data_IF_066520030319
#
_entry.id   IF_066520030319
#
_cell.length_a   1.000
_cell.length_b   1.000
_cell.length_c   1.000
_cell.angle_alpha   90.00
_cell.angle_beta   90.00
_cell.angle_gamma   90.00
#
_symmetry.space_group_name_H-M   'P 1'
#
loop_
_entity.id
_entity.type
_entity.pdbx_description
1 polymer ?
#
# COMPACT_ATOMS: atom_id res chain seq x y z
N UNK A 1 -23.44 36.73 -40.01
CA UNK A 1 -23.90 37.00 -39.46
C UNK A 1 -23.99 35.56 -38.65
N UNK A 2 -23.52 35.52 -37.43
CA UNK A 2 -23.58 34.51 -36.07
C UNK A 2 -22.83 33.37 -36.49
N UNK A 3 -21.95 33.36 -36.45
CA UNK A 3 -21.39 32.81 -35.07
C UNK A 3 -22.13 31.43 -33.81
N UNK A 4 -21.21 30.96 -33.06
CA UNK A 4 -21.79 30.24 -31.94
C UNK A 4 -22.60 29.06 -31.93
N UNK A 5 -22.47 27.57 -32.18
CA UNK A 5 -22.61 26.53 -31.37
C UNK A 5 -21.66 26.18 -30.63
N UNK A 6 -20.73 26.55 -29.69
CA UNK A 6 -19.60 26.42 -28.76
C UNK A 6 -20.12 24.65 -28.41
N UNK A 7 -19.47 23.55 -28.35
CA UNK A 7 -18.75 23.43 -26.90
C UNK A 7 -19.45 22.54 -25.58
N UNK A 8 -20.21 21.66 -26.13
CA UNK A 8 -20.80 20.72 -24.54
C UNK A 8 -19.31 20.19 -24.18
N UNK A 9 -18.78 20.93 -23.59
CA UNK A 9 -17.87 21.03 -22.49
C UNK A 9 -18.45 20.11 -21.17
N UNK A 10 -18.33 18.57 -21.40
CA UNK A 10 -18.80 17.82 -20.61
C UNK A 10 -17.71 17.68 -19.07
N UNK A 11 -18.88 18.64 -18.54
CA UNK A 11 -18.11 19.33 -17.10
C UNK A 11 -18.08 17.58 -16.28
N UNK A 12 -16.81 17.47 -16.44
CA UNK A 12 -16.28 16.18 -15.70
C UNK A 12 -16.32 16.69 -14.29
N UNK A 13 -17.21 16.96 -13.59
CA UNK A 13 -17.38 16.94 -11.91
C UNK A 13 -16.67 16.09 -11.47
N UNK A 14 -15.25 16.33 -11.08
CA UNK A 14 -14.22 15.76 -10.02
C UNK A 14 -15.04 15.94 -8.74
N UNK A 15 -16.06 15.05 -8.53
CA UNK A 15 -16.60 14.94 -7.04
C UNK A 15 -14.87 14.51 -6.36
N UNK A 16 -13.88 16.12 -5.91
CA UNK A 16 -13.13 15.40 -4.74
C UNK A 16 -14.18 15.08 -3.75
N UNK A 17 -14.01 13.95 -3.26
CA UNK A 17 -15.34 13.42 -2.47
C UNK A 17 -13.96 13.78 -1.31
N UNK A 18 -14.16 14.77 -0.30
CA UNK A 18 -13.60 14.95 1.13
C UNK A 18 -13.65 14.06 1.71
N UNK A 19 -13.16 12.73 1.69
CA UNK A 19 -13.70 11.48 2.24
C UNK A 19 -12.54 11.59 3.38
N UNK A 20 -12.72 11.88 4.97
CA UNK A 20 -12.03 11.72 5.91
C UNK A 20 -11.52 10.86 5.83
N UNK A 21 -9.78 11.16 5.86
CA UNK A 21 -8.96 9.91 5.95
C UNK A 21 -9.48 8.89 6.84
N UNK A 22 -9.45 7.74 6.79
CA UNK A 22 -9.59 6.52 8.04
C UNK A 22 -8.11 5.89 8.50
N UNK A 23 -7.40 6.55 7.50
CA UNK A 23 -6.32 5.59 7.40
C UNK A 23 -4.89 6.67 7.26
N UNK A 24 -3.80 6.96 8.41
CA UNK A 24 -3.29 7.50 7.77
C UNK A 24 -2.07 7.33 7.06
N UNK A 25 -1.34 8.95 5.89
CA UNK A 25 -0.93 8.22 4.96
C UNK A 25 -0.78 7.44 3.84
N UNK A 26 -2.07 6.73 3.85
CA UNK A 26 -3.02 5.76 2.61
C UNK A 26 -2.73 6.68 1.02
N UNK A 27 -2.48 5.49 0.49
CA UNK A 27 -2.98 5.93 -1.01
C UNK A 27 -4.05 5.88 -1.14
N UNK A 28 -4.36 6.63 -2.22
CA UNK A 28 -5.14 6.78 -3.36
C UNK A 28 -5.51 5.66 -4.20
N UNK A 29 -4.80 4.67 -4.35
CA UNK A 29 -4.58 3.81 -5.02
C UNK A 29 -3.53 2.73 -4.96
N UNK A 30 -3.74 1.59 -5.08
CA UNK A 30 -2.34 0.69 -5.23
C UNK A 30 -1.36 0.94 -5.90
N UNK A 31 -1.39 1.79 -7.17
CA UNK A 31 -0.17 2.23 -7.94
C UNK A 31 0.52 3.68 -7.01
N UNK A 32 -0.36 4.46 -6.29
CA UNK A 32 -0.15 5.39 -5.78
C UNK A 32 0.80 5.46 -4.44
N UNK A 33 -0.06 4.00 -3.66
CA UNK A 33 1.15 3.68 -2.65
C UNK A 33 2.71 2.78 -3.12
N UNK A 34 2.70 2.11 -4.62
CA UNK A 34 3.33 1.77 -4.83
C UNK A 34 4.13 2.56 -5.25
N UNK A 35 4.46 3.59 -6.22
CA UNK A 35 4.86 4.55 -6.19
C UNK A 35 5.48 5.46 -5.41
N UNK A 36 5.27 5.85 -4.20
CA UNK A 36 5.51 6.31 -2.74
C UNK A 36 6.59 5.71 -2.00
N UNK A 37 6.11 4.22 -2.08
CA UNK A 37 7.14 3.46 -1.70
C UNK A 37 8.70 3.27 -2.06
N UNK A 38 8.55 3.28 -3.71
CA UNK A 38 9.47 2.89 -4.70
C UNK A 38 10.58 4.73 -4.16
N UNK A 39 9.78 5.29 -4.03
CA UNK A 39 10.45 6.77 -3.58
C UNK A 39 11.03 6.84 -2.37
N UNK A 40 10.35 6.36 -1.44
CA UNK A 40 11.07 6.33 -0.03
C UNK A 40 12.03 5.38 0.09
N UNK A 41 12.26 4.32 -0.86
CA UNK A 41 13.20 3.25 -1.17
C UNK A 41 14.35 3.80 -1.69
N UNK A 42 14.13 4.81 -2.87
CA UNK A 42 15.04 5.61 -3.80
C UNK A 42 15.73 6.80 -2.72
N UNK A 43 15.17 7.49 -1.93
CA UNK A 43 15.74 8.00 -0.79
C UNK A 43 16.20 6.82 0.47
N UNK A 44 16.63 6.05 0.84
CA UNK A 44 16.44 5.77 1.92
C UNK A 44 15.93 5.61 3.02
N UNK A 45 14.66 6.32 2.99
CA UNK A 45 13.88 6.76 3.98
C UNK A 45 12.95 5.63 4.62
N UNK A 46 13.36 5.09 5.77
CA UNK A 46 12.95 3.94 6.83
C UNK A 46 11.72 4.97 6.82
N UNK A 47 11.58 6.06 7.26
CA UNK A 47 10.28 6.66 8.43
C UNK A 47 9.46 6.55 7.41
N UNK A 48 9.51 6.70 5.93
CA UNK A 48 8.33 7.33 4.81
C UNK A 48 8.27 5.80 4.64
N UNK A 49 8.82 4.63 4.59
CA UNK A 49 8.15 3.91 3.85
C UNK A 49 7.57 3.02 5.51
N UNK A 50 8.43 3.27 7.01
CA UNK A 50 7.19 2.70 7.48
C UNK A 50 5.72 3.58 7.51
N UNK A 51 5.55 4.41 7.13
CA UNK A 51 4.58 5.56 7.40
C UNK A 51 3.03 5.34 6.49
N UNK A 52 3.90 4.21 5.16
CA UNK A 52 3.04 3.63 4.03
C UNK A 52 2.32 2.54 5.01
N UNK A 53 2.75 1.71 5.71
CA UNK A 53 2.19 0.40 6.83
C UNK A 53 1.24 0.90 7.61
N UNK A 54 0.52 -0.24 7.52
CA UNK A 54 -0.73 -0.38 8.82
C UNK A 54 0.09 0.02 10.36
N UNK A 55 -0.87 1.14 10.86
CA UNK A 55 -0.09 1.17 11.94
C UNK A 55 -0.91 0.83 13.17
N UNK A 56 -0.34 0.44 14.73
CA UNK A 56 -0.44 -0.19 15.67
C UNK A 56 -2.25 0.23 15.65
N UNK A 57 -2.66 1.16 16.13
CA UNK A 57 -4.06 1.83 16.36
C UNK A 57 -5.16 1.53 15.23
N UNK A 58 -4.90 1.54 13.96
CA UNK A 58 -5.09 1.15 12.70
C UNK A 58 -5.47 -0.36 12.58
N UNK A 59 -4.21 -0.98 12.82
CA UNK A 59 -4.14 -2.86 13.26
C UNK A 59 -5.52 -2.80 14.06
N UNK A 60 -5.47 -2.71 15.14
CA UNK A 60 -6.33 -3.00 16.56
C UNK A 60 -7.77 -2.49 16.57
N UNK A 61 -7.87 -1.18 15.60
CA UNK A 61 -9.31 -0.94 15.63
C UNK A 61 -10.44 -1.27 14.31
N UNK A 62 -9.06 -1.27 12.84
CA UNK A 62 -10.00 -1.81 12.18
C UNK A 62 -9.66 -3.37 11.44
N UNK A 63 -8.69 -3.85 11.82
CA UNK A 63 -8.44 -5.45 11.32
C UNK A 63 -7.93 -6.20 12.26
N UNK A 64 -8.01 -6.24 13.60
CA UNK A 64 -8.18 -7.19 14.45
C UNK A 64 -9.24 -7.38 14.68
N UNK A 65 -10.22 -6.62 14.60
CA UNK A 65 -11.76 -7.36 15.34
C UNK A 65 -12.12 -8.27 14.02
N UNK A 66 -11.89 -8.42 13.06
CA UNK A 66 -12.12 -9.44 11.59
C UNK A 66 -11.39 -10.43 11.74
N UNK A 67 -10.23 -10.16 12.30
CA UNK A 67 -9.27 -11.59 12.33
C UNK A 67 -9.56 -13.05 12.93
N UNK A 68 -9.52 -13.98 12.29
CA UNK A 68 -10.00 -15.46 13.05
C UNK A 68 -9.11 -15.80 14.74
N UNK A 69 -7.67 -15.04 14.37
CA UNK A 69 -7.22 -14.99 15.89
C UNK A 69 -7.73 -14.10 16.78
N UNK A 70 -8.52 -13.25 16.40
CA UNK A 70 -9.07 -12.47 18.00
C UNK A 70 -10.32 -13.00 18.36
N UNK A 71 -10.76 -13.93 17.39
CA UNK A 71 -11.90 -15.34 18.11
C UNK A 71 -11.37 -16.19 18.74
N UNK A 72 -10.29 -16.23 18.85
CA UNK A 72 -9.45 -17.57 19.00
C UNK A 72 -8.39 -17.58 20.56
N UNK A 73 -8.33 -16.47 21.13
CA UNK A 73 -8.52 -15.55 22.08
C UNK A 73 -7.11 -15.46 22.15
N UNK A 74 -6.12 -15.13 20.97
CA UNK A 74 -4.61 -14.85 20.92
C UNK A 74 -4.95 -13.43 21.07
N UNK A 75 -3.96 -12.86 22.24
CA UNK A 75 -3.65 -11.69 22.68
C UNK A 75 -3.15 -11.22 21.77
N UNK A 76 -3.71 -9.32 21.51
CA UNK A 76 -4.14 -8.40 20.32
C UNK A 76 -2.18 -7.70 20.44
N UNK A 77 -1.75 -8.19 21.37
CA UNK A 77 0.04 -7.45 21.49
C UNK A 77 0.45 -8.59 21.23
N UNK A 78 0.60 -9.65 21.22
CA UNK A 78 1.15 -10.64 20.37
C UNK A 78 0.94 -10.90 19.41
N UNK A 79 -0.56 -10.65 18.57
CA UNK A 79 -0.20 -10.88 17.16
C UNK A 79 0.18 -9.08 16.68
N UNK A 80 0.44 -8.53 17.05
CA UNK A 80 1.08 -7.36 16.61
C UNK A 80 2.61 -7.23 16.31
N UNK A 81 3.06 -7.52 17.78
CA UNK A 81 4.28 -7.85 17.89
C UNK A 81 5.06 -8.85 16.93
N UNK A 82 4.19 -9.69 16.34
CA UNK A 82 4.44 -10.71 15.53
C UNK A 82 4.49 -10.32 14.29
N UNK A 83 3.47 -9.51 13.83
CA UNK A 83 3.50 -8.73 12.26
C UNK A 83 4.32 -7.59 12.17
N UNK A 84 4.38 -7.05 13.49
CA UNK A 84 5.32 -5.72 13.06
C UNK A 84 7.18 -6.57 13.01
N UNK A 85 7.09 -6.76 14.13
CA UNK A 85 8.77 -7.62 13.82
C UNK A 85 9.32 -8.20 12.51
N UNK A 86 8.66 -9.08 12.25
CA UNK A 86 8.56 -9.32 10.25
C UNK A 86 8.45 -8.42 9.43
N UNK A 87 7.72 -7.29 9.25
CA UNK A 87 7.59 -6.11 8.91
C UNK A 87 8.89 -5.11 9.04
N UNK A 88 9.29 -4.94 9.79
CA UNK A 88 10.56 -4.21 10.32
C UNK A 88 11.89 -4.78 10.07
N UNK A 89 11.94 -6.29 10.25
CA UNK A 89 12.81 -6.71 9.17
C UNK A 89 12.83 -6.93 7.45
N UNK A 90 11.92 -7.32 7.36
CA UNK A 90 11.40 -7.16 5.60
C UNK A 90 12.04 -5.83 5.33
N UNK A 91 11.49 -4.35 5.96
CA UNK A 91 11.47 -3.05 5.36
C UNK A 91 12.87 -3.14 5.58
N UNK A 92 13.86 -3.32 6.43
CA UNK A 92 15.38 -3.13 6.46
C UNK A 92 16.09 -3.81 5.57
N UNK A 93 15.87 -4.83 5.16
CA UNK A 93 16.37 -5.75 4.01
C UNK A 93 15.85 -4.97 2.63
N UNK A 94 14.65 -4.43 2.31
CA UNK A 94 14.51 -4.11 0.67
C UNK A 94 15.31 -2.69 1.20
N UNK A 95 15.55 -1.98 1.97
CA UNK A 95 16.54 -1.26 1.82
C UNK A 95 17.90 -1.13 1.84
N UNK A 96 18.80 -2.53 2.89
CA UNK A 96 19.86 -2.56 2.50
C UNK A 96 19.87 -3.31 0.72
N UNK A 97 18.88 -4.44 0.29
CA UNK A 97 19.25 -4.87 -0.91
C UNK A 97 18.80 -3.79 -2.12
N UNK A 98 18.25 -2.76 -2.10
CA UNK A 98 17.66 -2.04 -3.03
C UNK A 98 17.57 -0.55 -2.80
N UNK A 99 17.83 -0.31 -1.17
CA UNK A 99 18.20 1.27 -1.49
C UNK A 99 18.63 2.04 -1.64
N UNK A 100 18.32 3.92 -2.85
CA UNK A 100 18.83 4.24 -3.03
C UNK A 100 19.65 4.19 -4.82
N UNK A 101 18.27 2.90 -4.96
CA UNK A 101 18.05 2.63 -6.66
C UNK A 101 16.25 3.64 -7.04
N UNK A 102 16.36 4.28 -7.84
CA UNK A 102 15.18 4.57 -8.71
C UNK A 102 15.04 3.97 -9.62
N UNK A 103 13.37 3.64 -9.12
CA UNK A 103 12.66 2.64 -10.01
C UNK A 103 11.85 3.01 -10.59
N UNK A 104 11.53 3.45 -11.93
CA UNK A 104 9.59 3.25 -12.57
C UNK A 104 8.82 2.44 -12.33
N UNK A 105 7.95 2.30 -11.51
CA UNK A 105 6.44 1.50 -11.66
C UNK A 105 5.72 1.20 -13.45
N UNK A 106 6.33 -0.26 -13.23
CA UNK A 106 5.39 -0.67 -14.39
C UNK A 106 3.76 -0.85 -14.37
N UNK A 107 4.09 -1.92 -13.25
CA UNK A 107 2.85 -2.53 -13.15
C UNK A 107 2.76 -3.19 -11.50
N UNK A 108 1.36 -3.23 -11.07
CA UNK A 108 1.70 -3.83 -9.49
C UNK A 108 0.37 -4.89 -9.61
N UNK A 109 0.77 -6.39 -9.21
CA UNK A 109 0.34 -8.05 -8.75
C UNK A 109 0.06 -8.45 -7.62
N UNK A 110 -0.50 -9.29 -7.71
CA UNK A 110 -0.53 -10.26 -6.60
C UNK A 110 -0.51 -11.72 -6.57
N UNK A 111 0.40 -12.33 -5.91
CA UNK A 111 0.78 -13.65 -5.76
C UNK A 111 -0.37 -14.46 -5.85
N UNK A 112 -0.86 -14.26 -4.86
CA UNK A 112 -2.41 -14.93 -3.98
C UNK A 112 -3.76 -14.34 -4.14
N UNK A 113 -4.72 -15.21 -4.26
CA UNK A 113 -6.12 -14.06 -4.36
C UNK A 113 -6.11 -13.50 -3.32
N UNK A 114 -7.17 -12.43 -3.18
CA UNK A 114 -7.48 -11.80 -2.45
C UNK A 114 -8.41 -12.21 -1.56
N UNK A 115 -7.58 -12.13 -0.08
CA UNK A 115 -8.57 -12.14 1.22
C UNK A 115 -9.66 -11.15 1.91
N UNK A 116 -10.56 -11.49 1.71
CA UNK A 116 -11.88 -10.65 1.85
C UNK A 116 -12.39 -10.65 3.28
N UNK A 117 -12.70 -9.61 4.22
CA UNK A 117 -13.18 -9.70 5.34
C UNK A 117 -14.57 -8.53 5.17
N UNK A 118 -15.13 -9.01 6.31
CA UNK A 118 -16.30 -7.88 6.06
C UNK A 118 -16.75 -6.27 5.92
N UNK A 119 -15.52 -5.44 6.23
CA UNK A 119 -14.80 -4.14 6.05
C UNK A 119 -13.57 -3.86 5.71
N UNK A 120 -12.66 -4.90 4.91
CA UNK A 120 -11.67 -4.12 3.99
C UNK A 120 -11.09 -5.46 3.14
N UNK A 121 -10.24 -5.18 2.30
CA UNK A 121 -9.77 -6.43 1.45
C UNK A 121 -8.50 -6.46 1.62
N UNK A 122 -7.90 -7.58 1.47
CA UNK A 122 -5.96 -7.81 2.15
C UNK A 122 -5.89 -8.26 0.16
N UNK A 123 -4.65 -7.60 -0.14
CA UNK A 123 -4.35 -8.00 -1.32
C UNK A 123 -2.89 -8.90 -1.31
N UNK A 124 -2.84 -10.20 -1.93
CA UNK A 124 -1.80 -10.85 -0.66
C UNK A 124 -0.86 -10.80 -1.37
N UNK A 125 0.47 -11.09 -0.87
CA UNK A 125 2.12 -10.99 -2.16
C UNK A 125 2.21 -10.15 -2.93
N UNK A 126 2.20 -8.45 -2.59
CA UNK A 126 2.20 -7.96 -3.38
C UNK A 126 3.58 -8.04 -4.35
N UNK A 127 3.44 -7.95 -5.51
CA UNK A 127 4.75 -7.81 -6.50
C UNK A 127 4.40 -6.44 -7.23
N UNK A 128 5.93 -5.46 -6.78
CA UNK A 128 5.91 -4.90 -8.27
C UNK A 128 6.75 -4.81 -9.33
N UNK A 129 6.42 -4.50 -10.37
CA UNK A 129 7.10 -4.89 -12.01
C UNK A 129 7.51 -3.23 -11.94
N UNK A 130 8.73 -3.37 -12.16
CA UNK A 130 9.61 -2.13 -12.36
C UNK A 130 10.45 -2.50 -13.59
N UNK A 131 11.08 -0.70 -13.65
CA UNK A 131 12.13 -0.58 -14.72
C UNK A 131 13.24 0.24 -14.07
N UNK A 132 14.76 -0.37 -13.92
CA UNK A 132 15.86 0.26 -13.46
C UNK A 132 16.00 1.48 -14.50
N UNK A 133 17.56 2.38 -13.77
CA UNK A 133 17.91 3.33 -15.27
C UNK A 133 18.28 3.01 -16.24
N UNK A 134 18.58 1.38 -15.98
CA UNK A 134 19.31 1.22 -18.15
C UNK A 134 18.08 0.57 -18.52
N UNK A 135 16.90 1.14 -18.14
CA UNK A 135 15.55 0.35 -18.71
C UNK A 135 15.48 -1.39 -18.77
N UNK A 136 15.79 -1.86 -17.79
CA UNK A 136 15.73 -3.55 -17.70
C UNK A 136 14.29 -3.54 -16.32
N UNK A 137 13.78 -4.36 -16.46
CA UNK A 137 12.42 -5.02 -16.16
C UNK A 137 13.13 -5.75 -15.07
N UNK A 138 12.51 -5.56 -14.00
CA UNK A 138 12.90 -6.22 -12.93
C UNK A 138 11.32 -6.06 -11.94
N UNK A 139 11.23 -7.52 -10.76
CA UNK A 139 9.99 -7.83 -9.93
C UNK A 139 10.75 -7.27 -8.42
N UNK A 140 10.04 -6.49 -7.62
CA UNK A 140 10.26 -6.42 -6.43
C UNK A 140 9.28 -7.04 -5.57
N UNK A 141 9.75 -7.82 -4.74
CA UNK A 141 8.88 -9.13 -4.34
C UNK A 141 8.78 -8.72 -2.47
N UNK A 142 9.71 -7.62 -2.09
CA UNK A 142 9.47 -7.44 -0.64
C UNK A 142 8.69 -7.20 0.03
N UNK A 143 7.26 -6.73 -0.91
CA UNK A 143 5.89 -6.29 -0.02
C UNK A 143 5.19 -7.26 0.30
N UNK A 144 4.68 -7.60 1.77
CA UNK A 144 4.11 -8.34 1.80
C UNK A 144 2.35 -8.68 1.41
N UNK A 145 1.62 -7.66 1.78
CA UNK A 145 0.36 -7.52 1.10
C UNK A 145 -0.21 -6.14 1.66
N UNK A 146 -0.81 -5.78 0.95
CA UNK A 146 -1.75 -4.73 0.87
C UNK A 146 -3.36 -4.74 1.57
N UNK A 147 -3.28 -3.58 2.46
CA UNK A 147 -4.96 -3.35 2.68
C UNK A 147 -5.56 -2.45 2.38
N UNK A 148 -6.85 -2.70 1.34
CA UNK A 148 -8.02 -1.58 1.18
C UNK A 148 -9.00 -1.46 1.93
N UNK A 149 -9.58 -0.25 2.31
CA UNK A 149 -10.41 -0.04 3.11
C UNK A 149 -11.16 0.86 2.41
N UNK A 150 -12.04 1.08 1.93
CA UNK A 150 -13.15 2.44 1.87
C UNK A 150 -12.39 3.57 0.74
N UNK A 151 -11.86 2.16 -0.19
CA UNK A 151 -10.57 3.22 -0.95
C UNK A 151 -9.24 3.62 -0.80
N UNK A 152 -9.02 3.70 0.78
CA UNK A 152 -7.40 3.75 1.43
C UNK A 152 -6.67 2.21 1.06
N UNK A 153 -5.72 2.22 0.66
CA UNK A 153 -4.63 1.45 0.15
C UNK A 153 -3.50 1.74 1.35
N UNK A 154 -2.69 0.74 2.31
CA UNK A 154 -1.86 0.75 3.03
C UNK A 154 -0.86 -1.00 2.85
N UNK A 155 0.25 -0.96 2.96
CA UNK A 155 1.13 -1.99 3.28
C UNK A 155 0.25 -2.72 4.36
N UNK A 156 0.06 -3.79 4.79
CA UNK A 156 0.13 -4.69 6.11
C UNK A 156 1.13 -5.14 5.96
N UNK A 157 2.11 -5.77 5.71
CA UNK A 157 3.20 -6.18 6.00
C UNK A 157 4.72 -6.06 4.97
N UNK A 158 5.60 -6.90 5.11
CA UNK A 158 6.71 -6.61 4.08
C UNK A 158 7.60 -7.91 4.75
N UNK A 159 8.26 -8.69 3.39
CA UNK A 159 8.66 -10.18 3.73
C UNK A 159 9.77 -9.86 3.91
N UNK A 160 10.41 -10.54 4.84
CA UNK A 160 11.92 -10.89 4.79
C UNK A 160 12.74 -11.85 4.23
#
# INVERSE_FOLDING_TARGET
MKNLTYLLFLVMLIVSSCHKRELANSGDSIDDLAKRALEAIASNDIKNLDALRINRDEFKKYLWPEFPASKNHVPFDFAWDNLNGKTIKGMSRALSDIGGQEFNLVNVTFEENDDPYSSFVIHTRTVLQVTDPDGKQKQIKFFGSIVERNGEFKFLSYRD
#
